data_IF_716333365998
#
_entry.id   IF_716333365998
#
_cell.length_a   1.000
_cell.length_b   1.000
_cell.length_c   1.000
_cell.angle_alpha   90.00
_cell.angle_beta   90.00
_cell.angle_gamma   90.00
#
_symmetry.space_group_name_H-M   'P 1'
#
loop_
_entity.id
_entity.type
_entity.pdbx_description
1 polymer ?
#
# COMPACT_ATOMS: atom_id res chain seq x y z
N UNK A 1 24.31 6.83 -1.37
CA UNK A 1 24.43 6.17 -2.26
C UNK A 1 24.44 4.71 -2.13
N UNK A 2 24.39 4.40 -1.03
CA UNK A 2 25.25 2.72 -0.47
C UNK A 2 23.72 2.50 0.22
N UNK A 3 23.07 3.57 1.04
CA UNK A 3 21.83 2.51 1.60
C UNK A 3 20.41 2.64 0.53
N UNK A 4 20.70 3.64 -0.20
CA UNK A 4 19.60 3.55 -1.16
C UNK A 4 19.45 2.41 -2.25
N UNK A 5 20.99 2.15 -2.48
CA UNK A 5 21.25 0.95 -2.95
C UNK A 5 20.44 -0.20 -2.48
N UNK A 6 20.63 -0.63 -1.41
CA UNK A 6 20.55 -1.38 -0.78
C UNK A 6 18.67 -1.75 -0.18
N UNK A 7 18.22 -0.89 -0.17
CA UNK A 7 16.89 -1.06 -0.02
C UNK A 7 16.45 -0.90 -1.63
N UNK A 8 16.62 -0.27 -2.33
CA UNK A 8 15.83 -0.87 -3.41
C UNK A 8 16.54 -2.36 -3.92
N UNK A 9 17.64 -2.29 -3.90
CA UNK A 9 17.64 -4.07 -3.60
C UNK A 9 16.97 -5.19 -3.09
N UNK A 10 16.89 -4.66 -1.22
CA UNK A 10 16.06 -5.51 -0.82
C UNK A 10 14.86 -5.40 -1.37
N UNK A 11 13.97 -4.16 -1.75
CA UNK A 11 12.72 -4.38 -2.37
C UNK A 11 12.13 -4.70 -3.89
N UNK A 12 13.50 -4.49 -4.72
CA UNK A 12 13.37 -5.58 -5.74
C UNK A 12 13.09 -7.24 -5.38
N UNK A 13 14.24 -7.64 -4.75
CA UNK A 13 14.17 -9.17 -4.28
C UNK A 13 12.32 -9.49 -3.72
N UNK A 14 12.34 -8.44 -2.87
CA UNK A 14 10.99 -8.78 -2.08
C UNK A 14 9.70 -8.34 -2.74
N UNK A 15 9.81 -7.96 -4.16
CA UNK A 15 8.63 -8.06 -5.14
C UNK A 15 8.81 -8.71 -5.93
N UNK A 16 10.03 -9.21 -5.99
CA UNK A 16 10.21 -10.98 -6.98
C UNK A 16 9.58 -12.15 -6.06
N UNK A 17 9.91 -11.93 -4.54
CA UNK A 17 9.29 -13.19 -3.93
C UNK A 17 7.69 -12.59 -3.36
N UNK A 18 7.19 -11.77 -3.59
CA UNK A 18 5.84 -11.22 -3.35
C UNK A 18 4.94 -12.29 -4.93
N UNK A 19 5.72 -11.93 -6.08
CA UNK A 19 5.48 -12.28 -7.32
C UNK A 19 5.46 -13.42 -7.66
N UNK A 20 6.10 -13.86 -6.55
CA UNK A 20 6.33 -16.00 -6.46
C UNK A 20 5.47 -16.37 -5.71
N UNK A 21 4.24 -15.84 -5.02
CA UNK A 21 3.77 -16.49 -3.92
C UNK A 21 2.14 -17.30 -4.73
N UNK A 22 1.78 -17.78 -4.00
CA UNK A 22 0.80 -18.77 -4.99
C UNK A 22 -0.87 -18.11 -4.90
N UNK A 23 -1.00 -17.18 -3.97
CA UNK A 23 -2.13 -16.35 -3.81
C UNK A 23 -2.04 -14.94 -3.27
N UNK A 24 -2.36 -13.81 -4.24
CA UNK A 24 -2.09 -12.38 -3.59
C UNK A 24 -3.67 -12.06 -3.23
N UNK A 25 -3.46 -10.81 -2.21
CA UNK A 25 -4.92 -9.87 -1.84
C UNK A 25 -4.68 -9.39 -2.88
N UNK A 26 -5.77 -8.48 -3.25
CA UNK A 26 -6.34 -7.75 -4.58
C UNK A 26 -5.86 -6.02 -4.29
N UNK A 27 -6.30 -5.58 -2.77
CA UNK A 27 -6.23 -4.54 -2.39
C UNK A 27 -4.43 -4.19 -1.94
N UNK A 28 -4.32 -2.81 -2.28
CA UNK A 28 -3.29 -1.96 -2.19
C UNK A 28 -2.65 -2.72 -0.72
N UNK A 29 -3.39 -1.90 0.33
CA UNK A 29 -3.13 -1.95 1.68
C UNK A 29 -2.63 -3.80 2.33
N UNK A 30 -3.16 -4.61 1.87
CA UNK A 30 -3.20 -5.89 1.94
C UNK A 30 -1.68 -6.37 0.96
N UNK A 31 -1.37 -5.75 0.09
CA UNK A 31 -0.50 -5.99 -1.04
C UNK A 31 0.88 -5.54 -0.30
N UNK A 32 0.80 -4.27 0.75
CA UNK A 32 2.07 -3.62 1.21
C UNK A 32 2.14 -4.56 2.66
N UNK A 33 1.27 -4.73 3.20
CA UNK A 33 1.43 -5.84 4.09
C UNK A 33 2.52 -6.85 4.07
N UNK A 34 1.54 -7.65 2.90
CA UNK A 34 2.50 -8.96 1.96
C UNK A 34 3.71 -8.45 1.79
N UNK A 35 4.41 -7.13 1.19
CA UNK A 35 5.56 -6.55 0.51
C UNK A 35 6.47 -6.69 1.76
N UNK A 36 5.99 -6.11 3.19
CA UNK A 36 6.37 -5.35 4.03
C UNK A 36 7.03 -6.95 5.01
N UNK A 37 6.45 -8.25 4.40
CA UNK A 37 7.03 -9.48 5.55
C UNK A 37 7.85 -9.93 4.61
N UNK A 38 7.74 -9.89 2.79
CA UNK A 38 8.68 -10.11 2.24
C UNK A 38 10.02 -9.64 2.34
N UNK A 39 10.24 -7.97 2.53
CA UNK A 39 11.36 -7.54 2.58
C UNK A 39 11.90 -7.76 3.94
N UNK A 40 11.61 -7.59 4.78
CA UNK A 40 11.61 -8.17 5.99
C UNK A 40 12.91 -9.47 6.04
N UNK A 41 12.01 -10.54 5.71
CA UNK A 41 12.56 -11.97 5.07
C UNK A 41 13.59 -11.62 4.40
N UNK A 42 13.33 -11.23 2.99
CA UNK A 42 14.64 -10.84 2.71
C UNK A 42 15.96 -10.53 2.99
N UNK A 43 15.57 -9.44 4.20
CA UNK A 43 16.53 -8.21 4.56
C UNK A 43 17.37 -8.91 5.69
N UNK A 44 16.76 -9.91 7.00
CA UNK A 44 17.08 -10.89 7.29
C UNK A 44 18.09 -12.03 6.40
N UNK A 45 17.77 -12.59 5.35
CA UNK A 45 18.22 -13.23 4.60
C UNK A 45 19.96 -12.91 4.45
N UNK A 46 19.40 -11.68 3.98
CA UNK A 46 20.85 -10.85 3.30
C UNK A 46 21.87 -10.20 4.46
N UNK A 47 21.00 -10.22 5.65
CA UNK A 47 22.17 -9.79 7.10
C UNK A 47 22.90 -11.25 7.54
N UNK A 48 21.79 -12.60 7.73
CA UNK A 48 22.52 -13.80 7.79
C UNK A 48 23.96 -14.40 6.72
N UNK A 49 23.71 -13.91 5.50
CA UNK A 49 24.72 -14.20 4.43
C UNK A 49 26.06 -13.52 4.42
N UNK A 50 25.80 -12.38 5.42
CA UNK A 50 27.12 -11.40 5.50
C UNK A 50 27.95 -11.38 4.90
N UNK A 51 26.87 -10.82 3.23
CA UNK A 51 27.13 -10.34 2.11
C UNK A 51 27.19 -8.64 2.49
N UNK A 52 27.19 -8.00 3.13
CA UNK A 52 27.09 -6.31 3.40
C UNK A 52 26.02 -6.23 2.57
N UNK A 53 25.13 -6.36 2.38
CA UNK A 53 24.25 -5.96 1.60
C UNK A 53 22.65 -5.96 2.03
N UNK A 54 22.49 -6.41 3.67
CA UNK A 54 21.23 -6.13 4.19
C UNK A 54 21.31 -4.82 5.55
N UNK A 55 20.35 -4.25 5.61
CA UNK A 55 20.48 -3.24 6.38
C UNK A 55 20.02 -3.94 8.43
N UNK A 56 20.80 -3.45 9.15
CA UNK A 56 20.93 -3.39 10.11
C UNK A 56 19.74 -2.87 11.10
N UNK A 57 19.29 -1.36 10.40
CA UNK A 57 17.88 -0.59 10.89
C UNK A 57 17.03 -1.37 10.42
N UNK A 58 15.15 -1.42 11.01
CA UNK A 58 14.03 -1.95 11.20
C UNK A 58 13.28 -1.16 10.25
N UNK A 59 12.35 -1.85 9.05
CA UNK A 59 11.83 -1.02 8.13
C UNK A 59 10.88 -0.97 9.12
N UNK A 60 10.29 0.72 8.71
CA UNK A 60 9.02 1.07 9.57
C UNK A 60 7.55 0.99 8.16
N UNK A 61 6.84 0.17 8.57
CA UNK A 61 5.58 -0.13 8.23
C UNK A 61 4.27 0.84 8.57
N UNK A 62 4.06 1.83 7.67
CA UNK A 62 2.53 2.53 7.86
C UNK A 62 2.75 3.50 8.91
N UNK A 63 4.28 4.20 9.22
CA UNK A 63 4.53 4.90 10.49
C UNK A 63 4.54 6.18 10.01
N UNK A 64 4.10 7.06 10.84
CA UNK A 64 4.29 8.63 10.58
C UNK A 64 5.45 8.86 10.25
N UNK A 65 5.28 10.18 9.40
CA UNK A 65 6.53 11.07 9.11
C UNK A 65 7.04 11.44 10.05
N UNK A 66 8.42 11.18 9.60
CA UNK A 66 9.07 11.74 11.24
C UNK A 66 9.57 13.40 11.08
N UNK A 67 9.39 14.12 12.56
CA UNK A 67 10.03 15.57 12.99
C UNK A 67 11.00 15.85 12.16
N UNK A 68 11.12 17.20 11.48
CA UNK A 68 12.24 17.54 10.65
C UNK A 68 13.19 19.15 11.76
N UNK A 69 14.40 18.33 11.99
CA UNK A 69 14.86 19.60 12.81
C UNK A 69 14.94 21.29 12.80
N UNK A 70 14.16 21.66 10.94
CA UNK A 70 14.02 23.03 11.13
C UNK A 70 12.44 23.30 11.41
N UNK A 71 11.91 22.62 11.47
CA UNK A 71 10.48 22.68 11.98
C UNK A 71 10.51 22.51 13.30
N UNK A 72 9.60 24.61 13.59
CA UNK A 72 9.83 24.72 15.09
C UNK A 72 9.00 23.97 15.89
N UNK A 73 7.46 23.66 15.46
CA UNK A 73 6.70 23.01 15.44
C UNK A 73 5.80 22.06 15.32
N UNK A 74 5.00 21.21 15.53
CA UNK A 74 4.84 20.11 14.83
C UNK A 74 4.14 20.42 14.00
N UNK A 75 4.00 19.84 12.28
CA UNK A 75 3.85 20.12 11.45
C UNK A 75 2.33 19.59 10.78
N UNK A 76 1.60 19.88 9.98
CA UNK A 76 1.23 18.68 8.73
C UNK A 76 1.47 17.38 8.20
N UNK A 77 3.02 17.71 8.17
CA UNK A 77 3.56 17.00 7.34
C UNK A 77 3.59 15.62 8.20
N UNK A 78 4.09 15.56 9.80
CA UNK A 78 4.20 14.82 10.93
C UNK A 78 2.84 13.91 10.94
N UNK A 79 1.95 14.28 10.30
CA UNK A 79 0.54 13.52 10.59
C UNK A 79 0.37 12.37 9.36
N UNK A 80 0.82 12.88 8.12
CA UNK A 80 1.35 11.85 6.98
C UNK A 80 2.35 10.60 7.53
N UNK A 81 1.38 9.51 6.79
CA UNK A 81 2.07 8.19 7.03
C UNK A 81 2.51 7.69 5.57
N UNK A 82 3.82 7.55 5.28
CA UNK A 82 4.05 6.46 4.31
C UNK A 82 4.09 5.65 4.31
N UNK A 83 4.15 4.63 3.35
CA UNK A 83 3.55 3.15 3.25
C UNK A 83 4.76 2.26 4.20
N UNK A 84 5.93 2.91 3.40
CA UNK A 84 7.50 2.07 4.32
C UNK A 84 8.27 3.55 4.39
N UNK A 85 8.96 3.46 5.55
CA UNK A 85 10.19 3.99 5.80
C UNK A 85 11.65 3.42 6.33
N UNK A 86 12.36 3.33 5.49
CA UNK A 86 13.57 2.80 6.09
C UNK A 86 14.51 3.51 6.70
N UNK A 87 15.37 4.13 8.30
CA UNK A 87 16.16 5.28 8.71
C UNK A 87 17.28 4.74 8.25
N UNK A 88 18.21 5.62 8.42
CA UNK A 88 19.51 5.62 8.35
C UNK A 88 20.16 6.51 8.88
N UNK A 89 21.69 6.51 9.74
CA UNK A 89 22.36 7.08 10.08
C UNK A 89 23.49 7.93 8.85
N UNK A 90 23.69 9.01 8.25
CA UNK A 90 24.28 9.77 7.87
C UNK A 90 25.96 10.30 8.22
N UNK A 91 26.67 9.56 8.88
CA UNK A 91 28.07 9.46 9.17
C UNK A 91 28.60 10.49 8.82
N UNK A 92 28.46 11.46 7.50
CA UNK A 92 28.50 12.52 6.72
C UNK A 92 28.18 13.47 7.23
N UNK A 93 26.77 13.43 7.77
CA UNK A 93 26.36 15.13 8.00
C UNK A 93 27.16 15.33 8.81
N UNK A 94 27.52 16.66 8.96
CA UNK A 94 27.74 17.82 10.27
C UNK A 94 27.13 17.89 11.15
N UNK A 95 26.34 18.56 10.87
CA UNK A 95 25.12 18.88 11.62
C UNK A 95 24.01 17.68 12.27
N UNK A 96 24.70 17.18 13.84
CA UNK A 96 24.40 15.80 14.44
C UNK A 96 22.36 15.71 14.77
N UNK A 97 21.73 17.00 14.72
CA UNK A 97 20.07 16.76 14.36
C UNK A 97 19.47 16.57 13.29
N UNK A 98 20.47 16.28 11.81
CA UNK A 98 20.28 15.85 11.06
C UNK A 98 20.98 14.42 10.01
N UNK A 99 21.59 13.88 10.83
CA UNK A 99 22.46 13.25 10.52
C UNK A 99 21.31 11.75 9.94
N UNK A 100 20.13 11.47 11.12
CA UNK A 100 18.78 10.28 11.34
C UNK A 100 18.26 10.84 9.58
N UNK A 101 18.02 10.23 8.69
CA UNK A 101 17.33 10.05 7.12
C UNK A 101 16.68 9.21 7.28
N UNK A 102 15.74 9.64 6.28
CA UNK A 102 14.76 8.86 6.03
C UNK A 102 14.60 8.31 4.70
N UNK A 103 14.60 7.17 4.19
CA UNK A 103 13.92 6.77 2.75
C UNK A 103 12.68 6.26 2.59
N UNK A 104 11.82 7.14 2.00
CA UNK A 104 10.42 6.85 1.86
C UNK A 104 9.98 5.97 0.93
N UNK A 105 9.09 5.36 1.31
CA UNK A 105 8.75 4.52 -0.27
C UNK A 105 7.08 4.50 -0.15
N UNK A 106 6.05 5.22 -1.14
CA UNK A 106 4.95 5.15 -1.39
C UNK A 106 4.32 4.11 -2.53
N UNK A 107 3.01 3.10 -2.22
CA UNK A 107 2.62 2.39 -3.21
C UNK A 107 1.59 2.09 -3.70
N UNK A 108 1.76 2.11 -5.13
CA UNK A 108 0.32 2.48 -5.88
C UNK A 108 -0.23 1.10 -6.82
N UNK A 109 -1.60 0.67 -6.74
CA UNK A 109 -2.18 -0.06 -7.79
C UNK A 109 -1.55 0.55 -9.35
N UNK A 110 -1.61 -0.13 -10.26
CA UNK A 110 -1.49 0.65 -11.60
C UNK A 110 -2.86 -1.03 -12.17
N UNK A 111 -3.05 -0.35 -13.90
CA UNK A 111 -3.86 -0.96 -14.28
C UNK A 111 -5.04 -0.57 -15.07
N UNK A 112 -6.37 -1.14 -15.47
CA UNK A 112 -7.39 -0.63 -15.76
C UNK A 112 -8.44 -0.19 -14.40
N UNK A 113 -9.04 1.28 -14.79
CA UNK A 113 -9.52 1.58 -13.55
C UNK A 113 -11.11 0.38 -13.02
N UNK A 114 -11.14 0.89 -11.70
CA UNK A 114 -11.78 0.21 -11.44
C UNK A 114 -13.42 0.59 -11.19
N UNK A 115 -12.79 1.65 -11.52
CA UNK A 115 -14.72 2.72 -11.40
C UNK A 115 -14.63 4.34 -12.29
N UNK A 116 -15.17 4.77 -12.82
CA UNK A 116 -15.10 5.58 -13.36
C UNK A 116 -14.93 7.04 -12.48
N UNK A 117 -14.34 6.81 -10.98
CA UNK A 117 -14.20 7.83 -10.22
C UNK A 117 -12.80 7.34 -9.62
N UNK A 118 -12.45 6.05 -10.22
CA UNK A 118 -11.15 5.06 -9.62
C UNK A 118 -10.26 5.05 -10.37
N UNK A 119 -9.30 5.81 -10.80
CA UNK A 119 -8.15 5.91 -11.91
C UNK A 119 -6.97 5.46 -11.44
N UNK A 120 -6.47 4.04 -11.56
CA UNK A 120 -5.63 3.80 -11.24
C UNK A 120 -3.89 4.28 -11.17
N UNK A 121 -4.20 4.55 -12.60
CA UNK A 121 -2.39 5.02 -13.26
C UNK A 121 -2.78 6.63 -12.69
N UNK A 122 -3.83 7.18 -12.67
CA UNK A 122 -4.09 8.72 -12.54
C UNK A 122 -3.75 9.00 -10.81
N UNK A 123 -4.50 7.88 -9.90
CA UNK A 123 -4.04 7.64 -8.39
C UNK A 123 -2.12 7.54 -8.42
N UNK A 124 -1.73 6.79 -9.26
CA UNK A 124 -0.34 6.65 -8.79
C UNK A 124 0.47 8.18 -9.08
N UNK A 125 -0.12 8.87 -9.90
CA UNK A 125 0.48 10.54 -10.02
C UNK A 125 0.34 11.17 -8.76
N UNK A 126 -1.44 11.57 -8.91
CA UNK A 126 -1.89 12.37 -7.73
C UNK A 126 -1.87 12.29 -6.28
N UNK A 127 -2.21 10.96 -5.70
CA UNK A 127 -1.91 10.54 -4.78
C UNK A 127 -0.70 9.14 -4.10
N UNK A 128 -0.04 9.76 -5.39
CA UNK A 128 1.43 8.90 -5.04
C UNK A 128 2.42 9.59 -5.18
N UNK A 129 3.10 9.93 -6.68
CA UNK A 129 3.95 11.39 -6.77
C UNK A 129 4.23 12.29 -6.43
N UNK A 130 2.88 13.03 -6.55
CA UNK A 130 2.91 14.20 -5.80
C UNK A 130 3.25 14.51 -4.41
N UNK A 131 3.33 13.41 -3.80
CA UNK A 131 3.12 13.12 -2.20
C UNK A 131 5.07 13.86 -2.01
N UNK A 132 5.86 13.64 -2.69
CA UNK A 132 6.72 14.04 -3.09
C UNK A 132 7.42 15.69 -3.32
N UNK A 133 6.41 16.11 -3.56
CA UNK A 133 6.42 17.96 -3.99
C UNK A 133 5.83 18.45 -3.50
N UNK A 134 4.47 17.60 -2.96
CA UNK A 134 3.65 18.84 -2.35
C UNK A 134 4.42 19.09 -0.94
N UNK A 135 4.79 20.12 -0.75
CA UNK A 135 4.68 20.47 0.84
C UNK A 135 4.06 20.53 2.21
N UNK A 136 2.96 20.03 1.99
CA UNK A 136 1.96 19.68 3.33
C UNK A 136 2.38 18.05 3.16
N UNK A 137 3.25 17.48 2.18
CA UNK A 137 3.54 16.00 2.80
C UNK A 137 4.64 15.81 3.02
N UNK A 138 5.85 16.48 2.59
CA UNK A 138 7.19 16.32 2.24
C UNK A 138 8.00 15.27 2.32
N UNK A 139 7.25 14.30 1.98
CA UNK A 139 8.15 13.14 1.53
C UNK A 139 9.11 13.17 1.01
N UNK A 140 10.68 12.66 1.77
CA UNK A 140 11.78 12.42 0.76
C UNK A 140 12.73 13.69 1.55
N UNK A 141 12.08 14.51 2.44
CA UNK A 141 12.16 15.84 2.77
C UNK A 141 14.04 15.51 3.69
N UNK A 142 14.45 14.69 4.01
CA UNK A 142 15.42 14.33 4.68
C UNK A 142 16.47 13.90 3.43
N UNK A 143 15.83 13.44 2.34
CA UNK A 143 17.16 12.09 1.87
C UNK A 143 16.78 12.74 0.33
N UNK A 144 18.03 12.80 -0.62
CA UNK A 144 17.63 13.08 -1.90
C UNK A 144 17.50 12.07 -3.35
N UNK A 145 16.62 11.01 -2.68
CA UNK A 145 16.01 10.06 -3.46
C UNK A 145 14.76 9.10 -2.14
N UNK A 146 13.68 8.94 -3.22
CA UNK A 146 12.73 8.15 -2.56
C UNK A 146 12.29 6.91 -3.42
N UNK A 147 11.28 5.95 -3.11
CA UNK A 147 10.68 5.56 -4.47
C UNK A 147 9.11 5.01 -4.59
N UNK A 148 8.85 4.88 -5.34
CA UNK A 148 7.30 4.09 -5.80
C UNK A 148 7.33 3.16 -6.02
N UNK A 149 6.33 2.55 -5.65
CA UNK A 149 6.22 0.87 -5.88
C UNK A 149 4.40 0.80 -7.09
N UNK A 150 4.88 0.01 -7.99
CA UNK A 150 3.53 -0.02 -8.92
C UNK A 150 3.56 -1.31 -9.05
N UNK A 151 1.74 -1.65 -8.27
CA UNK A 151 1.50 -3.40 -8.80
C UNK A 151 0.70 -2.98 -9.78
N UNK A 152 1.23 -3.86 -10.96
CA UNK A 152 0.45 -3.99 -12.21
C UNK A 152 -0.46 -5.06 -12.37
N UNK A 153 -1.74 -4.97 -12.34
CA UNK A 153 -2.73 -5.57 -11.91
C UNK A 153 -3.52 -6.69 -13.47
N UNK A 154 -3.36 -5.67 -14.58
CA UNK A 154 -4.44 -5.95 -16.09
C UNK A 154 -3.92 -5.36 -16.93
N UNK A 155 -3.22 -4.42 -17.05
CA UNK A 155 -2.98 -3.59 -18.11
C UNK A 155 -1.23 -3.94 -18.38
N UNK A 156 -0.91 -3.45 -20.11
CA UNK A 156 0.43 -3.70 -20.71
C UNK A 156 1.31 -2.20 -19.98
N UNK A 157 2.15 -3.05 -19.68
CA UNK A 157 3.05 -1.74 -19.35
C UNK A 157 2.98 -0.66 -19.86
N UNK A 158 3.89 -0.63 -21.10
CA UNK A 158 3.53 0.68 -22.49
C UNK A 158 2.35 1.06 -22.29
N UNK A 159 1.46 0.87 -21.85
CA UNK A 159 -0.14 1.53 -21.83
C UNK A 159 -0.06 2.26 -20.46
N UNK A 160 0.02 1.53 -19.48
CA UNK A 160 0.79 1.92 -18.12
C UNK A 160 1.34 3.30 -18.38
N UNK A 161 2.57 2.92 -18.77
CA UNK A 161 3.55 4.08 -18.72
C UNK A 161 2.91 5.34 -19.44
N UNK A 162 2.55 5.09 -20.94
CA UNK A 162 2.12 6.50 -21.24
C UNK A 162 0.58 6.93 -20.67
N UNK A 163 -0.33 6.15 -20.04
CA UNK A 163 -1.32 6.96 -19.14
C UNK A 163 -0.51 7.58 -17.97
N UNK A 164 0.16 6.92 -17.28
CA UNK A 164 0.74 8.01 -15.78
C UNK A 164 1.86 8.79 -16.46
N UNK A 165 2.59 9.12 -17.34
CA UNK A 165 3.39 10.02 -18.12
C UNK A 165 1.89 11.24 -18.37
N UNK A 166 1.02 10.88 -19.31
CA UNK A 166 0.05 11.86 -19.83
C UNK A 166 -0.58 12.89 -18.54
N UNK A 167 -0.60 11.88 -17.43
CA UNK A 167 -0.79 11.81 -15.90
C UNK A 167 -0.16 13.03 -14.93
N UNK A 168 1.10 12.57 -15.39
CA UNK A 168 2.36 14.05 -14.75
C UNK A 168 2.19 14.92 -15.11
N UNK A 169 2.11 15.27 -17.19
CA UNK A 169 2.82 16.20 -17.52
C UNK A 169 1.05 17.19 -16.91
N UNK A 170 0.28 15.87 -16.89
CA UNK A 170 -0.95 17.31 -16.93
C UNK A 170 -1.05 17.98 -15.07
N UNK A 171 0.10 17.48 -14.09
CA UNK A 171 0.18 17.50 -12.68
C UNK A 171 1.31 18.34 -12.61
N UNK A 172 2.33 19.18 -14.45
CA UNK A 172 3.01 19.62 -14.05
C UNK A 172 4.51 19.19 -13.13
N UNK A 173 4.67 17.54 -13.79
CA UNK A 173 5.36 17.01 -13.50
C UNK A 173 6.32 15.99 -14.74
N UNK A 174 7.61 15.94 -14.44
CA UNK A 174 8.23 15.57 -15.51
C UNK A 174 7.92 13.80 -16.11
N UNK A 175 8.25 12.98 -17.03
CA UNK A 175 8.26 12.32 -17.65
C UNK A 175 8.62 11.47 -16.19
N UNK A 176 8.50 9.83 -16.27
CA UNK A 176 9.20 8.78 -15.72
C UNK A 176 9.33 8.03 -16.69
N UNK A 177 10.98 7.31 -16.90
CA UNK A 177 11.54 6.94 -18.16
C UNK A 177 12.21 5.81 -17.35
N UNK A 178 12.09 4.82 -18.60
CA UNK A 178 12.98 3.33 -18.48
C UNK A 178 14.23 3.52 -17.60
N UNK A 179 14.89 2.87 -16.62
CA UNK A 179 15.86 3.07 -16.30
C UNK A 179 17.32 2.02 -16.77
N UNK A 180 18.02 2.86 -17.03
CA UNK A 180 19.82 2.17 -17.77
C UNK A 180 20.02 1.22 -16.71
N UNK A 181 19.81 0.92 -15.75
CA UNK A 181 20.22 -0.41 -15.20
C UNK A 181 19.24 -1.81 -14.93
N UNK A 182 19.30 -1.95 -16.19
CA UNK A 182 18.68 -3.21 -16.95
C UNK A 182 18.00 -3.59 -15.70
N UNK A 183 16.33 -4.87 -16.65
CA UNK A 183 15.47 -5.02 -16.24
C UNK A 183 15.46 -6.76 -16.22
N UNK A 184 14.68 -6.99 -14.76
CA UNK A 184 14.78 -7.84 -13.80
C UNK A 184 13.17 -8.68 -14.65
N UNK A 185 13.30 -9.87 -15.27
CA UNK A 185 11.81 -10.68 -14.90
C UNK A 185 10.84 -10.12 -14.08
N UNK A 186 9.81 -10.10 -14.82
CA UNK A 186 8.59 -9.27 -13.88
C UNK A 186 8.55 -8.02 -12.97
N UNK A 187 9.81 -7.32 -12.79
CA UNK A 187 9.91 -5.90 -12.04
C UNK A 187 10.75 -4.78 -12.86
N UNK A 188 10.02 -3.74 -13.88
CA UNK A 188 10.11 -2.76 -14.09
C UNK A 188 11.11 -1.68 -13.41
N UNK A 189 12.01 -1.04 -13.84
CA UNK A 189 12.34 0.00 -13.14
C UNK A 189 12.54 1.29 -13.92
N UNK A 190 12.29 2.25 -12.88
CA UNK A 190 12.02 3.66 -13.76
C UNK A 190 12.57 4.51 -12.63
N UNK A 191 13.38 5.85 -13.56
CA UNK A 191 13.94 6.86 -13.11
C UNK A 191 12.69 7.96 -13.23
N UNK A 192 12.93 9.06 -12.74
CA UNK A 192 12.11 10.12 -12.57
C UNK A 192 12.73 11.57 -11.41
N UNK A 193 13.13 12.26 -12.07
CA UNK A 193 14.10 13.55 -11.59
C UNK A 193 13.20 14.70 -11.35
N UNK A 194 12.76 14.92 -9.81
CA UNK A 194 11.68 15.89 -9.84
C UNK A 194 12.46 17.23 -8.99
N UNK A 195 11.64 18.51 -9.37
CA UNK A 195 11.80 19.79 -9.23
C UNK A 195 11.46 19.71 -7.93
N UNK A 196 11.78 20.81 -6.40
CA UNK A 196 11.12 20.97 -5.83
C UNK A 196 11.09 22.37 -5.07
N UNK A 197 10.00 23.30 -5.47
CA UNK A 197 10.68 24.20 -4.96
C UNK A 197 10.40 24.69 -3.62
N UNK A 198 9.62 23.95 -2.75
CA UNK A 198 9.74 24.33 -1.27
C UNK A 198 10.22 23.23 -0.26
N UNK A 199 10.56 21.83 -0.79
CA UNK A 199 11.43 20.98 0.02
C UNK A 199 12.75 21.19 -0.60
N UNK A 200 13.85 20.75 0.23
CA UNK A 200 14.80 20.22 -0.08
C UNK A 200 15.17 19.08 0.61
N UNK A 201 16.23 18.38 0.08
CA UNK A 201 16.76 18.59 -1.29
C UNK A 201 16.33 18.38 -2.89
N UNK A 202 16.94 19.57 -3.76
CA UNK A 202 16.57 19.44 -5.15
C UNK A 202 17.47 19.82 -5.74
N UNK A 203 17.62 19.05 -6.93
CA UNK A 203 16.27 18.06 -7.25
C UNK A 203 16.66 16.63 -6.91
N UNK A 204 15.57 15.53 -6.53
CA UNK A 204 14.88 14.61 -6.17
C UNK A 204 14.93 13.44 -7.10
N UNK A 205 15.69 12.20 -6.63
CA UNK A 205 15.55 11.40 -7.50
C UNK A 205 14.37 10.10 -7.06
N UNK A 206 13.12 10.28 -7.78
CA UNK A 206 12.61 9.32 -6.93
C UNK A 206 12.62 8.08 -8.36
N UNK A 207 12.65 7.00 -7.66
CA UNK A 207 12.77 5.67 -8.04
C UNK A 207 11.74 4.78 -8.51
N UNK A 208 11.41 4.07 -9.58
CA UNK A 208 9.87 3.22 -9.35
C UNK A 208 10.40 1.44 -9.53
N UNK A 209 9.88 1.15 -9.00
CA UNK A 209 10.00 0.01 -9.38
C UNK A 209 8.48 -0.65 -9.14
N UNK A 210 7.98 -1.36 -10.50
CA UNK A 210 7.03 -1.80 -10.69
C UNK A 210 7.05 -3.24 -11.05
N UNK A 211 5.90 -4.01 -10.76
CA UNK A 211 5.61 -5.44 -10.26
C UNK A 211 4.53 -5.72 -11.07
N UNK A 212 4.90 -7.06 -12.23
CA UNK A 212 3.97 -7.16 -13.04
C UNK A 212 3.04 -8.84 -12.31
N UNK A 213 1.74 -8.59 -11.44
CA UNK A 213 1.10 -9.12 -10.93
C UNK A 213 -0.10 -9.86 -12.03
N UNK A 214 0.26 -9.76 -12.89
CA UNK A 214 -1.23 -9.40 -13.84
C UNK A 214 -1.83 -11.02 -13.67
N UNK A 215 -1.02 -12.28 -13.46
CA UNK A 215 -1.43 -14.01 -13.72
C UNK A 215 -2.47 -13.83 -11.96
N UNK A 216 -2.00 -13.16 -11.32
CA UNK A 216 -2.79 -13.53 -10.04
C UNK A 216 -4.40 -12.87 -9.87
N UNK A 217 -4.39 -11.78 -11.06
CA UNK A 217 -5.81 -11.39 -11.42
C UNK A 217 -6.77 -12.03 -12.42
N UNK A 218 -6.28 -12.59 -13.21
CA UNK A 218 -6.45 -13.42 -14.25
C UNK A 218 -7.08 -14.77 -13.79
N UNK A 219 -6.93 -15.23 -12.73
CA UNK A 219 -7.50 -16.71 -12.39
C UNK A 219 -8.19 -16.51 -11.58
N UNK A 220 -8.61 -14.94 -10.69
CA UNK A 220 -9.91 -15.03 -10.18
C UNK A 220 -11.02 -14.58 -11.04
N UNK A 221 -11.27 -14.03 -12.35
CA UNK A 221 -12.30 -13.76 -13.28
C UNK A 221 -12.33 -14.65 -13.96
N UNK A 222 -11.83 -16.16 -14.05
CA UNK A 222 -12.28 -17.14 -14.21
C UNK A 222 -13.06 -17.93 -13.26
N UNK A 223 -12.71 -17.81 -11.74
CA UNK A 223 -13.31 -18.09 -10.70
C UNK A 223 -14.70 -17.76 -10.83
N UNK A 224 -14.59 -16.39 -10.88
CA UNK A 224 -16.06 -15.68 -10.52
C UNK A 224 -17.23 -16.30 -11.65
N UNK A 225 -16.44 -16.24 -13.17
CA UNK A 225 -16.91 -16.86 -14.25
C UNK A 225 -17.82 -18.47 -13.71
N UNK A 226 -16.61 -19.07 -13.35
CA UNK A 226 -17.16 -20.65 -12.96
C UNK A 226 -18.26 -20.81 -11.87
N UNK A 227 -18.70 -19.91 -11.16
CA UNK A 227 -19.37 -19.59 -10.08
C UNK A 227 -20.75 -18.70 -10.64
N UNK A 228 -20.44 -17.71 -11.36
CA UNK A 228 -21.62 -17.22 -12.13
C UNK A 228 -22.39 -18.50 -12.93
N UNK A 229 -21.42 -19.31 -13.87
CA UNK A 229 -22.09 -20.71 -14.35
C UNK A 229 -22.99 -21.31 -13.70
N UNK A 230 -22.22 -21.76 -12.35
CA UNK A 230 -22.90 -23.21 -11.88
C UNK A 230 -24.07 -22.13 -11.14
N UNK A 231 -24.36 -21.11 -10.74
CA UNK A 231 -25.50 -20.03 -9.87
C UNK A 231 -26.58 -20.17 -11.20
N UNK A 232 -26.37 -20.09 -12.53
CA UNK A 232 -27.19 -19.76 -13.72
C UNK A 232 -27.88 -21.34 -14.05
N UNK A 233 -27.00 -22.39 -13.58
CA UNK A 233 -27.69 -23.80 -14.25
C UNK A 233 -29.04 -24.28 -13.53
N UNK A 234 -29.96 -24.09 -14.29
CA UNK A 234 -31.48 -23.94 -13.23
C UNK A 234 -31.31 -25.63 -12.60
N UNK A 235 -31.78 -25.25 -11.52
CA UNK A 235 -32.21 -26.74 -10.24
C UNK A 235 -32.51 -27.62 -10.98
N UNK A 236 -32.48 -28.74 -11.53
CA UNK A 236 -33.85 -29.42 -12.04
C UNK A 236 -34.26 -30.10 -10.54
N UNK A 237 -35.84 -30.11 -10.67
CA UNK A 237 -36.42 -30.71 -9.60
C UNK A 237 -36.60 -31.72 -10.42
N UNK A 238 -36.35 -32.32 -9.29
CA UNK A 238 -36.75 -33.92 -9.26
C UNK A 238 -37.96 -33.70 -8.61
N UNK A 239 -38.93 -33.78 -8.91
CA UNK A 239 -40.43 -34.46 -8.71
C UNK A 239 -40.76 -35.80 -8.31
N UNK A 240 -40.33 -36.40 -7.44
CA UNK A 240 -40.39 -37.40 -6.44
C UNK A 240 -41.97 -37.57 -6.22
N UNK A 241 -42.88 -37.96 -6.94
CA UNK A 241 -44.42 -38.44 -6.65
C UNK A 241 -44.65 -39.10 -5.79
N UNK A 242 -45.25 -38.50 -4.16
CA UNK A 242 -45.26 -38.90 -3.15
C UNK A 242 -46.75 -39.47 -3.14
N UNK A 243 -46.99 -40.60 -3.09
CA UNK A 243 -48.90 -40.96 -3.26
C UNK A 243 -48.60 -40.96 -1.31
N UNK A 244 -50.58 -40.32 -1.31
CA UNK A 244 -51.14 -39.44 -0.36
C UNK A 244 -51.28 -41.12 0.69
N UNK A 245 -50.58 -41.02 2.00
CA UNK A 245 -51.57 -41.74 2.94
C UNK A 245 -52.06 -41.13 4.31
N UNK A 246 -53.62 -40.70 4.58
CA UNK A 246 -54.32 -40.02 5.35
C UNK A 246 -53.92 -40.93 6.53
N UNK A 247 -53.77 -40.17 7.94
CA UNK A 247 -54.41 -40.84 8.98
C UNK A 247 -54.18 -39.37 9.79
N UNK A 248 -55.40 -38.81 10.66
CA UNK A 248 -55.64 -38.83 11.91
C UNK A 248 -54.63 -37.55 12.92
N UNK A 249 -55.24 -36.51 13.00
CA UNK A 249 -54.89 -36.12 14.52
C UNK A 249 -54.11 -35.62 15.41
N UNK A 250 -53.99 -34.38 16.25
CA UNK A 250 -53.25 -34.28 16.92
C UNK A 250 -53.03 -32.84 17.18
N UNK A 251 -53.82 -32.33 17.88
CA UNK A 251 -53.74 -30.44 18.49
C UNK A 251 -52.21 -30.14 19.16
N UNK A 252 -52.18 -28.72 18.88
CA UNK A 252 -50.58 -28.21 19.29
C UNK A 252 -50.80 -27.72 20.40
N UNK A 253 -49.67 -27.77 21.27
CA UNK A 253 -49.20 -26.89 22.27
C UNK A 253 -48.65 -25.06 22.37
N UNK A 254 -49.35 -24.69 22.82
CA UNK A 254 -49.08 -22.53 23.23
C UNK A 254 -47.79 -22.78 23.24
N UNK A 255 -47.30 -21.76 22.33
CA UNK A 255 -45.96 -21.30 22.54
C UNK A 255 -45.95 -20.19 23.41
N UNK A 256 -44.93 -20.38 24.94
CA UNK A 256 -45.01 -18.68 25.41
C UNK A 256 -43.51 -18.02 25.17
N UNK A 257 -44.49 -16.71 24.96
CA UNK A 257 -43.93 -15.72 24.83
C UNK A 257 -43.07 -14.97 25.62
N UNK A 258 -41.16 -15.20 25.71
CA UNK A 258 -40.86 -13.93 26.58
C UNK A 258 -40.21 -13.03 25.68
N UNK A 259 -40.50 -11.83 26.67
CA UNK A 259 -39.83 -10.86 26.77
C UNK A 259 -38.56 -10.39 26.59
N UNK A 260 -37.98 -9.25 25.36
CA UNK A 260 -36.82 -8.80 26.25
C UNK A 260 -36.46 -8.00 27.11
N UNK A 261 -35.30 -8.01 27.70
CA UNK A 261 -34.97 -7.42 28.50
C UNK A 261 -34.30 -6.33 28.43
N UNK A 262 -34.67 -4.52 28.66
CA UNK A 262 -34.19 -3.74 28.68
C UNK A 262 -32.59 -2.97 29.70
N UNK A 263 -31.42 -2.97 28.88
CA UNK A 263 -30.64 -2.51 29.64
C UNK A 263 -30.62 -0.84 29.55
N UNK A 264 -30.24 -0.53 30.88
CA UNK A 264 -30.48 0.81 30.85
C UNK A 264 -28.73 1.39 31.00
N UNK A 265 -28.28 2.46 30.29
CA UNK A 265 -27.11 3.37 30.15
C UNK A 265 -27.57 3.87 31.33
N UNK A 266 -26.58 3.91 32.52
CA UNK A 266 -26.23 4.93 33.41
C UNK A 266 -25.03 6.22 33.23
N UNK A 267 -25.57 7.10 32.88
CA UNK A 267 -24.41 8.65 32.08
C UNK A 267 -23.75 9.06 34.13
N UNK A 268 -22.68 8.52 33.64
CA UNK A 268 -21.84 9.72 34.80
C UNK A 268 -21.46 10.63 34.83
N UNK A 269 -21.95 11.70 35.13
CA UNK A 269 -21.23 13.22 35.60
C UNK A 269 -20.00 12.85 36.33
N UNK A 270 -18.73 13.81 35.94
CA UNK A 270 -17.83 13.89 36.87
C UNK A 270 -17.93 15.60 36.65
N UNK A 271 -17.67 16.27 38.23
CA UNK A 271 -17.40 17.36 38.12
C UNK A 271 -16.51 18.33 37.92
N UNK A 272 -16.28 19.68 37.12
CA UNK A 272 -15.69 20.66 37.34
C UNK A 272 -15.01 20.51 39.07
N UNK A 273 -14.06 20.50 39.15
CA UNK A 273 -13.13 21.52 40.38
C UNK A 273 -12.06 22.61 39.55
N UNK A 274 -12.71 23.30 40.39
CA UNK A 274 -11.39 24.89 40.36
C UNK A 274 -10.66 25.04 41.44
N UNK A 275 -9.17 25.53 41.75
CA UNK A 275 -8.47 26.09 42.48
C UNK A 275 -7.23 26.03 42.30
N UNK A 276 -6.03 27.00 42.42
CA UNK A 276 -6.08 28.11 42.20
C UNK A 276 -5.00 28.17 42.63
N UNK A 277 -4.17 29.67 41.83
CA UNK A 277 -2.94 30.60 42.34
C UNK A 277 -2.43 30.71 43.53
N UNK A 278 -1.36 30.64 43.38
CA UNK A 278 -0.25 32.11 42.96
C UNK A 278 0.94 31.75 42.25
#
# INVERSE_FOLDING_TARGET
>A
ANHEKRVLNIFTLALKMLSEKPTLPLEENNLNRELYLCANRVNGMLLKENRGQGIESTLMYESKNQPDPDDKTRTKREDKIPDFQWGFCDCKEADPDRMTKYFIIESKRLGSPSSSTWIFNKNYVVNGIKRFVDPEWGYGKSSHSGAMIGYIQDMELQNILEEVNTNAVSELLPDIQLSSDGEQPDITRLDQRLEREQIQPTPFDLRHLWVDLKHHYQDKDKTNQQIEEEVSKPKQTNKKSRTTNKSKGGEPPEEEVSKPKQTNKKSRNTKKSKAGEP
#
